data_IF_645141149355
#
_entry.id   IF_645141149355
#
_cell.length_a   1.000
_cell.length_b   1.000
_cell.length_c   1.000
_cell.angle_alpha   90.00
_cell.angle_beta   90.00
_cell.angle_gamma   90.00
#
_symmetry.space_group_name_H-M   'P 1'
#
loop_
_entity.id
_entity.type
_entity.pdbx_description
1 polymer ?
#
# COMPACT_ATOMS: atom_id res chain seq x y z
N UNK A 1 0.84 -4.45 -11.47
CA UNK A 1 -0.25 -4.72 -12.98
C UNK A 1 -0.96 -5.83 -12.14
N UNK A 2 -2.62 -6.08 -12.75
CA UNK A 2 -3.57 -7.18 -12.62
C UNK A 2 -3.61 -7.72 -13.72
N UNK A 3 -3.71 -8.74 -13.40
CA UNK A 3 -3.74 -10.03 -14.42
C UNK A 3 -5.29 -10.95 -13.98
N UNK A 4 -5.80 -10.46 -15.14
CA UNK A 4 -7.70 -10.63 -15.62
C UNK A 4 -7.41 -12.33 -16.31
N UNK A 5 -8.07 -13.27 -15.53
CA UNK A 5 -8.16 -14.51 -16.46
C UNK A 5 -10.10 -14.04 -17.21
N UNK A 6 -9.72 -14.27 -18.17
CA UNK A 6 -11.13 -14.21 -19.15
C UNK A 6 -11.47 -15.97 -19.42
N UNK A 7 -12.58 -16.22 -19.04
CA UNK A 7 -13.19 -17.05 -19.38
C UNK A 7 -14.23 -17.14 -20.37
N UNK A 8 -13.81 -17.10 -21.10
CA UNK A 8 -14.67 -16.62 -22.66
C UNK A 8 -15.02 -18.58 -23.05
N UNK A 9 -16.34 -19.17 -23.49
CA UNK A 9 -16.43 -20.20 -23.84
C UNK A 9 -16.40 -20.01 -25.45
N UNK A 10 -16.57 -18.84 -26.35
CA UNK A 10 -16.15 -18.90 -27.31
C UNK A 10 -15.03 -18.42 -28.35
N UNK A 11 -14.09 -18.11 -27.16
CA UNK A 11 -12.75 -18.38 -27.64
C UNK A 11 -11.95 -19.36 -26.80
N UNK A 12 -11.26 -20.28 -27.80
CA UNK A 12 -10.26 -21.09 -27.47
C UNK A 12 -9.09 -20.30 -26.37
N UNK A 13 -9.28 -20.49 -25.02
CA UNK A 13 -7.77 -20.57 -24.00
C UNK A 13 -7.34 -19.37 -22.80
N UNK A 14 -7.48 -19.96 -22.42
CA UNK A 14 -7.23 -19.07 -20.66
C UNK A 14 -6.55 -17.99 -20.99
N UNK A 15 -7.28 -17.04 -21.64
CA UNK A 15 -6.25 -16.02 -21.83
C UNK A 15 -6.15 -14.92 -20.86
N UNK A 16 -4.57 -14.73 -19.81
CA UNK A 16 -4.72 -14.18 -18.55
C UNK A 16 -4.26 -12.50 -19.72
N UNK A 17 -5.00 -10.91 -19.28
CA UNK A 17 -4.83 -10.40 -19.89
C UNK A 17 -3.69 -9.23 -18.64
N UNK A 18 -2.65 -8.99 -19.12
CA UNK A 18 -2.29 -7.59 -18.09
C UNK A 18 -2.95 -6.37 -17.85
N UNK A 19 -3.23 -5.69 -17.27
CA UNK A 19 -3.72 -4.40 -16.81
C UNK A 19 -2.75 -3.28 -16.06
N UNK A 20 -2.11 -2.63 -16.58
CA UNK A 20 -1.55 -1.49 -15.82
C UNK A 20 -2.64 -0.53 -14.52
N UNK A 21 -1.71 -0.80 -13.55
CA UNK A 21 -2.39 -0.21 -12.55
C UNK A 21 -1.56 -0.03 -11.35
N UNK A 22 -1.80 1.26 -10.34
CA UNK A 22 -0.95 1.96 -8.97
C UNK A 22 -1.02 0.38 -8.13
N UNK A 23 -0.07 0.68 -7.55
CA UNK A 23 -0.20 -0.71 -6.51
C UNK A 23 -1.46 -0.87 -5.51
N UNK A 24 -2.26 0.69 -4.97
CA UNK A 24 -2.72 1.21 -4.30
C UNK A 24 -3.65 0.08 -4.83
N UNK A 25 -4.61 0.46 -5.96
CA UNK A 25 -5.46 -0.52 -6.90
C UNK A 25 -5.73 -1.47 -7.12
N UNK A 26 -4.51 -2.48 -7.17
CA UNK A 26 -4.49 -3.74 -7.52
C UNK A 26 -4.38 -4.45 -6.09
N UNK A 27 -3.39 -4.04 -4.99
CA UNK A 27 -3.94 -4.33 -3.72
C UNK A 27 -5.45 -4.39 -3.08
N UNK A 28 -6.66 -3.42 -3.61
CA UNK A 28 -7.27 -2.90 -3.15
C UNK A 28 -8.39 -4.02 -3.69
N UNK A 29 -8.28 -4.46 -5.15
CA UNK A 29 -8.92 -5.33 -5.69
C UNK A 29 -8.73 -6.58 -5.50
N UNK A 30 -7.08 -6.89 -5.37
CA UNK A 30 -7.10 -8.48 -4.70
C UNK A 30 -7.73 -8.83 -3.45
N UNK A 31 -7.82 -7.74 -2.71
CA UNK A 31 -8.19 -8.22 -1.26
C UNK A 31 -9.68 -8.46 -1.27
N UNK A 32 -10.60 -7.47 -2.20
CA UNK A 32 -12.02 -7.61 -2.28
C UNK A 32 -12.47 -8.81 -3.14
N UNK A 33 -11.71 -9.22 -4.14
CA UNK A 33 -11.68 -10.48 -5.04
C UNK A 33 -11.43 -11.77 -4.23
N UNK A 34 -10.42 -11.69 -3.03
CA UNK A 34 -9.97 -12.65 -2.50
C UNK A 34 -8.35 -13.27 -3.01
N UNK A 35 -7.85 -12.50 -4.14
CA UNK A 35 -6.75 -12.99 -5.28
C UNK A 35 -5.39 -12.65 -4.36
N UNK A 36 -4.58 -13.84 -4.73
CA UNK A 36 -3.09 -13.74 -4.46
C UNK A 36 -2.21 -12.72 -4.96
N UNK A 37 -2.13 -12.08 -4.28
CA UNK A 37 -0.84 -11.42 -4.44
C UNK A 37 0.41 -11.50 -4.50
N UNK A 38 1.21 -11.29 -5.65
CA UNK A 38 2.35 -11.41 -5.89
C UNK A 38 3.32 -10.64 -6.35
N UNK A 39 4.85 -10.55 -5.90
CA UNK A 39 5.47 -9.64 -5.97
C UNK A 39 7.07 -10.13 -6.47
N UNK A 40 7.51 -9.22 -6.98
CA UNK A 40 8.72 -9.40 -7.99
C UNK A 40 10.06 -9.62 -6.94
N UNK A 41 10.79 -10.45 -6.87
CA UNK A 41 12.25 -10.68 -5.94
C UNK A 41 12.94 -9.37 -5.29
N UNK A 42 12.79 -8.51 -6.40
CA UNK A 42 13.71 -7.35 -6.88
C UNK A 42 12.88 -6.48 -6.00
N UNK A 43 11.77 -6.31 -5.97
CA UNK A 43 10.62 -5.50 -4.90
C UNK A 43 10.74 -5.83 -3.67
N UNK A 44 10.57 -7.43 -3.19
CA UNK A 44 11.18 -7.68 -1.72
C UNK A 44 12.70 -7.29 -1.83
N UNK A 45 13.64 -7.64 -2.36
CA UNK A 45 14.97 -7.28 -1.76
C UNK A 45 15.09 -5.17 -1.68
N UNK A 46 14.58 -4.50 -2.74
CA UNK A 46 14.54 -3.21 -2.15
C UNK A 46 13.32 -2.81 -1.22
N UNK A 47 12.62 -2.97 -1.03
CA UNK A 47 11.51 -2.67 -1.06
C UNK A 47 10.83 -3.40 0.86
N UNK A 48 11.36 -4.43 1.44
CA UNK A 48 10.99 -4.59 2.02
C UNK A 48 11.78 -4.39 3.25
N UNK A 49 11.32 -3.70 4.68
CA UNK A 49 11.66 -2.82 5.77
C UNK A 49 11.25 -4.59 6.78
N UNK A 50 12.18 -5.12 7.43
CA UNK A 50 12.00 -6.18 8.12
C UNK A 50 11.16 -5.68 9.41
N UNK A 51 9.91 -6.41 9.33
CA UNK A 51 9.10 -6.15 10.12
C UNK A 51 9.51 -6.97 12.23
N UNK A 52 10.38 -5.51 12.30
CA UNK A 52 10.58 -6.12 13.73
C UNK A 52 9.12 -5.18 14.22
N UNK A 53 8.63 -6.00 15.27
CA UNK A 53 7.33 -6.69 16.07
C UNK A 53 7.42 -5.38 17.41
N UNK A 54 8.58 -5.17 17.86
CA UNK A 54 9.21 -4.76 19.05
C UNK A 54 8.75 -3.19 18.76
N UNK A 55 9.68 -2.74 17.92
CA UNK A 55 9.90 -1.19 17.12
C UNK A 55 8.71 -1.14 16.39
N UNK A 56 7.88 -1.91 15.61
CA UNK A 56 7.09 -1.31 15.25
C UNK A 56 5.80 -1.05 16.26
N UNK A 57 5.41 -1.38 17.22
CA UNK A 57 4.72 -1.53 18.45
C UNK A 57 5.10 0.16 19.27
N UNK A 58 6.59 0.47 19.35
CA UNK A 58 7.29 1.71 19.91
C UNK A 58 6.52 2.78 19.12
N UNK A 59 7.42 2.78 17.79
CA UNK A 59 6.89 3.77 16.84
C UNK A 59 4.87 4.26 17.04
N UNK A 60 4.23 3.03 17.08
CA UNK A 60 2.94 2.86 17.18
C UNK A 60 2.29 3.77 18.32
N UNK A 61 2.54 3.77 19.13
CA UNK A 61 2.59 4.36 21.00
C UNK A 61 3.56 5.43 20.47
N UNK A 62 4.41 6.09 20.16
CA UNK A 62 4.95 7.16 20.03
C UNK A 62 4.28 7.95 18.95
N UNK A 63 3.73 7.76 17.75
CA UNK A 63 3.00 8.33 17.10
C UNK A 63 1.80 8.88 17.70
N UNK A 64 1.15 7.26 18.38
CA UNK A 64 -0.60 7.59 19.39
C UNK A 64 0.28 9.20 20.55
N UNK A 65 1.22 9.09 20.96
CA UNK A 65 1.19 10.15 21.99
C UNK A 65 1.76 11.28 20.98
N UNK A 66 2.48 11.29 19.80
CA UNK A 66 2.23 12.51 19.71
C UNK A 66 0.99 13.62 18.71
N UNK A 67 0.23 12.35 18.84
CA UNK A 67 -1.32 12.88 18.10
C UNK A 67 -1.93 13.46 19.52
N UNK A 68 -1.68 12.57 20.58
CA UNK A 68 -2.45 13.02 21.81
C UNK A 68 -1.77 14.25 22.57
N UNK A 69 -0.56 14.52 22.09
CA UNK A 69 -0.13 15.95 22.55
C UNK A 69 -0.28 17.04 21.64
N UNK A 70 -0.65 16.94 20.17
CA UNK A 70 -1.12 17.42 18.96
C UNK A 70 -1.87 18.67 19.57
N UNK A 71 -1.80 19.81 19.74
CA UNK A 71 -2.87 20.79 19.64
C UNK A 71 -3.33 21.47 18.45
N UNK A 72 -4.56 21.89 18.15
CA UNK A 72 -5.01 22.33 17.11
C UNK A 72 -4.36 23.85 16.63
N UNK A 73 -3.66 24.70 18.22
CA UNK A 73 -2.60 25.53 17.71
C UNK A 73 -1.64 25.35 16.98
N UNK A 74 -1.13 24.23 16.75
CA UNK A 74 0.41 24.16 16.22
C UNK A 74 0.33 23.84 14.91
N UNK A 75 -0.63 23.97 14.28
CA UNK A 75 -1.10 24.28 12.97
C UNK A 75 -1.04 25.01 12.19
N UNK A 76 -1.31 25.88 13.02
CA UNK A 76 -1.65 26.97 12.68
C UNK A 76 -0.18 28.03 12.65
N UNK A 77 0.83 27.69 12.82
CA UNK A 77 2.14 28.08 12.82
C UNK A 77 2.76 27.75 11.73
N UNK A 78 2.18 27.33 11.07
CA UNK A 78 3.37 27.19 9.14
C UNK A 78 2.90 27.79 8.42
N UNK A 79 1.67 28.88 8.28
CA UNK A 79 2.00 29.89 7.64
C UNK A 79 2.65 31.20 7.99
N UNK A 80 3.32 31.62 7.22
CA UNK A 80 4.48 32.47 7.43
C UNK A 80 5.66 32.47 7.88
N UNK A 81 6.80 32.37 7.29
CA UNK A 81 8.23 33.00 6.92
C UNK A 81 8.54 32.77 5.71
N UNK A 82 8.54 34.00 5.00
CA UNK A 82 9.26 34.34 3.49
C UNK A 82 10.57 35.23 3.95
N UNK A 83 11.93 34.88 4.09
CA UNK A 83 12.44 35.60 4.09
C UNK A 83 13.65 34.67 2.79
#
# INVERSE_FOLDING_TARGET
TIFLKINDPSKRLDTTKPIDSRPSDAIALALRAKASIFVSAQVVSEGTIATDQEKDEQEAKDFKKFIDELKASDFKKSKGQAD
#
